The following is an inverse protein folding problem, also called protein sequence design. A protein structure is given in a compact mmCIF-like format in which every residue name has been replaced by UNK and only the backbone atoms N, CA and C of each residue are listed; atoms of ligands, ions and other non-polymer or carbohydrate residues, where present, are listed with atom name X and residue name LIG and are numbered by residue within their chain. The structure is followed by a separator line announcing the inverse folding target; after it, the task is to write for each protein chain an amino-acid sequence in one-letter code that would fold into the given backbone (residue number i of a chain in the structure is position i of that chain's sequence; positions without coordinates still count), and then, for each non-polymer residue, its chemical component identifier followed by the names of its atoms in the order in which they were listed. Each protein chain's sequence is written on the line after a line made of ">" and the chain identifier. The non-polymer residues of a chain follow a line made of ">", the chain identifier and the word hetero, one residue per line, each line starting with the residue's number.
data_IF_846198129372
#
_entry.id   IF_846198129372
#
_cell.length_a   1.000
_cell.length_b   1.000
_cell.length_c   1.000
_cell.angle_alpha   90.00
_cell.angle_beta   90.00
_cell.angle_gamma   90.00
#
_symmetry.space_group_name_H-M   'P 1'
#
loop_
_entity.id
_entity.type
_entity.pdbx_description
1 polymer ?
#
# COMPACT_ATOMS: atom_id res chain seq x y z
N UNK A 1 -23.47 19.89 5.53
CA UNK A 1 -24.15 18.47 5.14
C UNK A 1 -22.74 17.60 5.42
N UNK A 2 -23.08 16.76 5.68
CA UNK A 2 -21.62 15.78 6.16
C UNK A 2 -22.34 14.32 5.41
N UNK A 3 -21.47 13.82 4.57
CA UNK A 3 -21.69 12.86 3.73
C UNK A 3 -20.07 11.89 4.18
N UNK A 4 -20.74 10.44 4.97
CA UNK A 4 -20.11 9.97 5.40
C UNK A 4 -20.81 8.24 4.85
N UNK A 5 -19.67 7.33 4.80
CA UNK A 5 -20.08 5.97 4.38
C UNK A 5 -18.90 4.68 4.66
N UNK A 6 -19.32 3.71 4.01
CA UNK A 6 -18.21 2.79 3.23
C UNK A 6 -17.97 2.68 2.07
N UNK A 7 -16.64 2.56 1.56
CA UNK A 7 -16.56 2.25 0.26
C UNK A 7 -17.10 0.49 -0.65
N UNK A 8 -17.19 -0.30 0.34
CA UNK A 8 -17.90 -1.87 -0.46
C UNK A 8 -19.35 -1.29 -0.35
N UNK A 9 -20.17 -0.13 -0.29
CA UNK A 9 -21.37 0.33 -0.71
C UNK A 9 -21.65 1.40 -1.48
N UNK A 10 -20.30 2.23 -1.38
CA UNK A 10 -20.40 3.24 -2.12
C UNK A 10 -18.74 3.72 -3.37
N UNK A 11 -18.86 3.21 -4.48
CA UNK A 11 -17.63 3.64 -4.47
C UNK A 11 -17.15 4.78 -5.05
N UNK A 12 -15.59 4.78 -5.27
CA UNK A 12 -14.90 6.46 -5.30
C UNK A 12 -15.11 7.14 -6.31
N UNK A 13 -15.69 6.46 -7.56
CA UNK A 13 -16.02 7.19 -8.82
C UNK A 13 -17.22 7.69 -8.54
N UNK A 14 -18.49 7.16 -7.95
CA UNK A 14 -19.74 7.72 -7.64
C UNK A 14 -20.13 8.36 -6.70
N UNK A 15 -18.43 8.45 -5.42
CA UNK A 15 -18.20 9.58 -4.38
C UNK A 15 -17.86 10.79 -4.80
N UNK A 16 -17.04 10.70 -5.60
CA UNK A 16 -16.39 12.06 -6.42
C UNK A 16 -17.13 12.74 -7.47
N UNK A 17 -18.09 11.72 -7.91
CA UNK A 17 -18.88 12.33 -9.29
C UNK A 17 -20.05 13.53 -8.54
N UNK A 18 -20.37 12.82 -7.04
CA UNK A 18 -21.42 13.31 -5.98
C UNK A 18 -21.09 14.48 -5.73
N UNK A 19 -19.81 14.88 -5.24
CA UNK A 19 -18.73 16.10 -4.45
C UNK A 19 -19.10 17.07 -6.04
N UNK A 20 -18.43 16.20 -7.16
CA UNK A 20 -18.61 17.55 -8.29
C UNK A 20 -20.10 17.92 -8.87
N UNK A 21 -20.78 17.17 -9.17
CA UNK A 21 -22.15 17.23 -9.02
C UNK A 21 -23.02 18.33 -8.30
N UNK A 22 -22.56 18.66 -7.05
CA UNK A 22 -22.69 19.37 -5.90
C UNK A 22 -21.94 20.96 -5.85
N UNK A 23 -21.38 21.31 -6.63
CA UNK A 23 -20.28 21.99 -6.49
C UNK A 23 -19.59 21.70 -4.90
N UNK A 24 -19.18 21.53 -4.06
CA UNK A 24 -18.87 20.98 -3.00
C UNK A 24 -17.32 21.68 -2.55
N UNK A 25 -17.01 22.60 -1.72
CA UNK A 25 -16.32 22.93 -1.13
C UNK A 25 -15.40 21.76 0.20
N UNK A 26 -14.60 21.12 0.48
CA UNK A 26 -14.20 20.69 1.65
C UNK A 26 -13.10 19.67 1.09
N UNK A 27 -13.00 18.96 2.42
CA UNK A 27 -12.25 17.47 2.23
C UNK A 27 -12.69 16.25 2.42
N UNK A 28 -12.39 15.90 1.30
CA UNK A 28 -12.77 13.90 1.37
C UNK A 28 -11.43 12.72 2.42
N UNK A 29 -12.26 12.66 3.03
CA UNK A 29 -11.32 11.31 4.09
C UNK A 29 -11.66 10.39 3.76
N UNK A 30 -10.48 9.47 3.36
CA UNK A 30 -10.74 7.85 3.56
C UNK A 30 -9.57 7.42 4.03
N UNK A 31 -10.47 6.78 5.03
CA UNK A 31 -9.95 6.26 6.35
C UNK A 31 -9.55 4.75 5.83
N UNK A 32 -8.49 4.22 5.16
CA UNK A 32 -7.71 2.76 4.78
C UNK A 32 -7.39 2.74 6.25
N UNK A 33 -6.92 1.22 6.00
CA UNK A 33 -6.13 0.44 7.66
C UNK A 33 -4.50 1.17 7.14
N UNK A 34 -3.90 1.66 6.42
CA UNK A 34 -2.70 2.27 6.45
C UNK A 34 -2.39 3.98 6.22
N UNK A 35 -3.47 4.45 5.92
CA UNK A 35 -3.13 6.27 6.94
C UNK A 35 -4.39 6.71 6.27
N UNK A 36 -4.95 7.61 6.84
CA UNK A 36 -5.99 8.44 6.05
C UNK A 36 -5.81 9.03 4.92
N UNK A 37 -6.21 9.01 3.89
CA UNK A 37 -6.16 9.57 2.41
C UNK A 37 -6.56 10.90 2.29
N UNK A 38 -6.44 12.21 2.11
CA UNK A 38 -7.33 12.99 2.25
C UNK A 38 -7.23 13.65 0.52
N UNK A 39 -8.38 14.33 0.58
CA UNK A 39 -8.25 14.80 -1.24
C UNK A 39 -8.98 16.49 -0.58
N UNK A 40 -8.85 17.15 -1.74
CA UNK A 40 -9.35 18.59 -0.75
C UNK A 40 -9.60 18.80 -2.29
N UNK A 41 -11.49 19.29 -2.32
CA UNK A 41 -12.18 20.05 -3.29
C UNK A 41 -12.74 21.46 -2.66
N UNK A 42 -12.44 22.17 -4.48
CA UNK A 42 -13.16 23.38 -4.38
C UNK A 42 -13.89 23.37 -5.38
N UNK A 43 -15.37 24.40 -4.96
CA UNK A 43 -16.62 24.09 -6.39
C UNK A 43 -16.58 22.71 -6.99
N UNK A 44 -16.27 21.69 -6.40
CA UNK A 44 -16.51 20.13 -6.85
C UNK A 44 -15.52 19.92 -7.46
N UNK A 45 -13.97 20.23 -7.56
CA UNK A 45 -13.19 20.16 -8.57
C UNK A 45 -12.06 19.96 -7.48
N UNK A 46 -11.19 18.59 -7.52
CA UNK A 46 -10.28 18.69 -6.64
C UNK A 46 -8.85 19.31 -6.65
N UNK A 47 -8.28 19.79 -5.55
CA UNK A 47 -7.29 21.14 -5.38
C UNK A 47 -6.05 20.51 -4.82
N UNK A 48 -6.36 19.92 -4.08
CA UNK A 48 -4.69 19.05 -3.09
C UNK A 48 -5.23 17.63 -2.82
N UNK A 49 -4.00 16.82 -2.19
CA UNK A 49 -4.38 15.40 -1.75
C UNK A 49 -3.18 15.47 -0.80
N UNK A 50 -3.67 15.02 0.65
CA UNK A 50 -2.73 14.10 1.34
C UNK A 50 -2.84 12.91 1.45
N UNK A 51 -1.17 12.08 1.69
CA UNK A 51 -1.20 10.57 2.32
C UNK A 51 0.04 9.95 1.64
N UNK A 52 0.23 10.37 0.36
CA UNK A 52 1.54 9.89 -0.48
C UNK A 52 2.43 11.39 -0.70
N UNK A 53 3.35 10.88 -1.14
CA UNK A 53 4.73 11.78 -1.67
C UNK A 53 4.10 12.71 -2.49
N UNK A 54 3.06 12.67 -3.59
CA UNK A 54 2.86 13.38 -4.23
C UNK A 54 1.11 13.32 -4.14
N UNK A 55 0.41 14.71 -4.28
CA UNK A 55 -1.04 14.27 -4.37
C UNK A 55 -1.72 13.92 -5.10
N UNK A 56 -1.28 13.65 -6.88
CA UNK A 56 -1.76 12.95 -7.65
C UNK A 56 -1.65 11.24 -7.17
N UNK A 57 -0.58 10.77 -6.59
CA UNK A 57 -0.10 9.25 -6.20
C UNK A 57 -1.13 9.00 -5.71
N UNK A 58 -1.54 10.11 -4.21
CA UNK A 58 -2.60 10.04 -3.19
C UNK A 58 -4.36 9.64 -3.76
N UNK A 59 -4.33 10.21 -4.43
CA UNK A 59 -6.18 9.76 -5.80
C UNK A 59 -5.92 9.08 -6.75
N UNK A 60 -4.59 8.59 -6.96
CA UNK A 60 -4.37 7.07 -7.82
C UNK A 60 -4.47 6.07 -6.69
N UNK A 61 -4.17 6.23 -5.22
CA UNK A 61 -4.52 5.61 -4.66
C UNK A 61 -5.82 5.12 -3.92
N UNK A 62 -6.36 6.32 -3.63
CA UNK A 62 -7.69 6.54 -3.53
C UNK A 62 -8.61 5.71 -4.21
N UNK A 63 -8.75 5.76 -5.52
CA UNK A 63 -9.17 5.30 -6.68
C UNK A 63 -8.95 3.34 -6.60
N UNK A 64 -7.83 2.81 -6.00
CA UNK A 64 -7.56 1.78 -6.14
C UNK A 64 -8.48 1.03 -5.03
N UNK A 65 -8.79 1.77 -4.15
CA UNK A 65 -9.64 0.99 -2.65
C UNK A 65 -10.76 0.31 -2.81
N UNK A 66 -10.80 -0.76 -2.55
CA UNK A 66 -12.28 -1.86 -2.77
C UNK A 66 -12.74 -1.52 -0.88
N UNK A 67 -12.26 -1.13 -0.04
CA UNK A 67 -12.76 -0.99 0.91
C UNK A 67 -12.44 0.43 1.79
N UNK A 68 -12.67 0.66 3.19
CA UNK A 68 -12.51 1.87 3.92
C UNK A 68 -14.01 2.87 3.78
N UNK A 69 -13.52 3.63 5.55
CA UNK A 69 -14.36 4.48 5.45
C UNK A 69 -13.89 5.92 5.41
N UNK A 70 -15.67 6.67 4.63
CA UNK A 70 -15.48 7.77 3.94
C UNK A 70 -16.04 8.85 4.94
N UNK A 71 -15.24 9.79 5.07
CA UNK A 71 -15.97 11.19 5.33
C UNK A 71 -15.60 12.43 4.72
N UNK A 72 -16.66 12.80 4.03
CA UNK A 72 -16.48 14.32 3.34
C UNK A 72 -17.07 15.70 4.34
N UNK A 73 -15.80 16.37 4.79
CA UNK A 73 -16.19 17.91 5.90
C UNK A 73 -16.07 18.71 4.75
N UNK A 74 -17.40 19.73 4.75
CA UNK A 74 -17.21 20.93 4.33
C UNK A 74 -16.50 22.05 5.07
N UNK A 75 -15.38 22.85 4.32
CA UNK A 75 -14.65 23.34 4.78
C UNK A 75 -13.94 24.67 3.64
N UNK A 76 -14.34 25.47 4.25
CA UNK A 76 -14.00 27.03 3.35
C UNK A 76 -12.42 27.44 3.27
N UNK A 77 -11.75 26.93 4.46
CA UNK A 77 -9.89 26.78 4.54
C UNK A 77 -9.54 25.67 3.51
N UNK A 78 -9.61 25.98 2.30
CA UNK A 78 -8.98 24.99 1.41
C UNK A 78 -7.26 25.45 1.25
N UNK A 79 -6.54 24.56 0.93
CA UNK A 79 -5.21 24.86 0.57
C UNK A 79 -4.70 25.82 -1.02
N UNK A 80 -4.36 26.59 -1.06
CA UNK A 80 -3.92 26.87 -2.64
C UNK A 80 -4.03 26.02 -3.62
N UNK A 81 -4.47 25.73 -4.92
CA UNK A 81 -4.06 24.83 -5.32
C UNK A 81 -2.78 24.71 -6.04
N UNK A 82 -2.16 23.53 -5.84
CA UNK A 82 -0.87 23.24 -6.13
C UNK A 82 -1.14 22.50 -7.27
N UNK A 83 -2.20 22.29 -7.87
CA UNK A 83 -2.63 21.44 -8.95
C UNK A 83 -2.69 22.40 -10.49
N UNK A 84 -2.41 21.92 -11.82
CA UNK A 84 -2.95 22.60 -12.70
C UNK A 84 -3.14 21.24 -13.89
N UNK A 85 -4.48 21.73 -13.63
CA UNK A 85 -5.13 21.17 -14.87
C UNK A 85 -5.20 18.76 -14.65
N UNK A 86 -3.76 18.49 -14.19
CA UNK A 86 -3.86 16.64 -14.26
C UNK A 86 -4.89 16.13 -13.10
N UNK A 87 -5.49 17.05 -12.22
CA UNK A 87 -6.68 16.16 -11.02
C UNK A 87 -7.79 15.67 -11.82
N UNK A 88 -8.49 16.49 -13.12
CA UNK A 88 -9.72 16.57 -13.48
C UNK A 88 -9.42 15.49 -14.69
N UNK A 89 -8.42 15.55 -15.90
CA UNK A 89 -8.49 14.16 -16.32
C UNK A 89 -8.03 13.36 -15.75
N UNK A 90 -7.74 12.85 -14.53
CA UNK A 90 -7.60 11.75 -13.58
C UNK A 90 -9.01 11.34 -13.06
N UNK A 91 -10.05 12.30 -13.18
CA UNK A 91 -11.33 11.86 -12.96
C UNK A 91 -11.87 11.09 -13.84
N UNK A 92 -11.45 11.71 -15.39
CA UNK A 92 -12.04 11.16 -16.29
C UNK A 92 -11.43 9.47 -16.60
N UNK A 93 -10.12 9.28 -16.13
CA UNK A 93 -9.64 8.43 -16.54
C UNK A 93 -9.68 7.00 -15.42
N UNK A 94 -10.49 7.94 -14.57
CA UNK A 94 -10.63 6.19 -12.82
C UNK A 94 -11.15 5.25 -13.46
N UNK A 95 -11.28 4.75 -14.16
CA UNK A 95 -12.16 3.70 -14.85
C UNK A 95 -10.71 2.36 -15.45
N UNK A 96 -10.20 3.57 -16.47
CA UNK A 96 -8.39 2.82 -16.85
C UNK A 96 -7.69 2.29 -15.43
N UNK A 97 -7.85 3.51 -14.60
CA UNK A 97 -6.59 3.84 -13.43
C UNK A 97 -7.34 2.41 -12.69
N UNK A 98 -8.32 2.06 -12.36
CA UNK A 98 -8.83 1.01 -11.60
C UNK A 98 -8.81 -0.64 -12.37
N UNK A 99 -8.60 -0.28 -13.50
CA UNK A 99 -8.47 -1.38 -14.45
C UNK A 99 -7.17 -2.18 -14.28
N UNK A 100 -6.17 -0.82 -14.71
CA UNK A 100 -4.83 -1.07 -14.25
C UNK A 100 -4.56 -1.39 -12.71
N UNK A 101 -4.93 -1.34 -11.81
CA UNK A 101 -4.95 -2.01 -10.65
C UNK A 101 -5.43 -3.42 -10.00
N UNK A 102 -6.49 -3.39 -11.10
CA UNK A 102 -6.86 -4.58 -11.24
C UNK A 102 -5.86 -5.91 -11.75
N UNK A 103 -5.33 -5.89 -12.72
CA UNK A 103 -4.48 -6.33 -13.71
C UNK A 103 -2.71 -6.32 -12.68
N UNK A 104 -2.56 -5.45 -12.31
CA UNK A 104 -1.13 -5.32 -11.48
C UNK A 104 -1.44 -6.17 -9.99
N UNK A 105 -2.17 -5.87 -9.44
CA UNK A 105 -2.61 -6.52 -8.16
C UNK A 105 -2.34 -8.22 -8.44
N UNK A 106 -3.28 -8.44 -9.45
CA UNK A 106 -3.33 -10.10 -10.27
C UNK A 106 -1.61 -10.58 -9.94
N UNK A 107 -1.30 -9.70 -10.56
CA UNK A 107 0.04 -10.36 -10.72
C UNK A 107 1.24 -9.90 -9.94
N UNK A 108 1.37 -9.08 -9.24
CA UNK A 108 1.93 -8.65 -7.95
C UNK A 108 0.97 -8.55 -6.68
N UNK A 109 0.75 -9.59 -6.26
CA UNK A 109 -0.57 -9.81 -5.17
C UNK A 109 0.13 -9.42 -3.78
N UNK A 110 1.46 -9.44 -4.08
CA UNK A 110 2.16 -8.89 -2.57
C UNK A 110 3.14 -7.80 -3.23
N UNK A 111 3.80 -6.59 -2.31
CA UNK A 111 5.36 -5.78 -2.77
C UNK A 111 6.45 -6.99 -2.17
N UNK A 112 6.18 -7.89 -1.59
CA UNK A 112 7.28 -9.14 -0.95
C UNK A 112 7.73 -10.18 -1.99
N UNK A 113 8.20 -9.36 -2.88
CA UNK A 113 8.40 -9.94 -4.07
C UNK A 113 9.79 -9.63 -4.35
N UNK A 114 11.21 -10.99 -4.70
CA UNK A 114 12.53 -10.57 -5.27
C UNK A 114 11.79 -10.54 -6.70
N UNK A 115 12.88 -9.22 -7.15
CA UNK A 115 12.91 -8.86 -8.74
C UNK A 115 14.03 -9.15 -9.12
N UNK A 116 14.48 -9.87 -10.01
CA UNK A 116 15.91 -10.59 -10.22
C UNK A 116 15.95 -10.52 -12.01
N UNK A 117 17.44 -10.09 -12.26
CA UNK A 117 17.27 -10.28 -13.51
C UNK A 117 17.30 -11.53 -13.99
N UNK A 118 16.59 -11.69 -15.28
CA UNK A 118 16.56 -12.79 -16.50
C UNK A 118 17.85 -13.03 -16.81
N UNK A 119 18.05 -14.50 -17.22
CA UNK A 119 19.18 -14.65 -17.74
C UNK A 119 18.75 -15.39 -19.24
N UNK A 120 18.15 -14.57 -19.99
CA UNK A 120 17.49 -14.63 -21.16
C UNK A 120 18.85 -14.88 -22.03
N UNK A 121 18.26 -16.17 -22.90
CA UNK A 121 19.02 -17.00 -23.93
C UNK A 121 18.63 -16.23 -25.11
N UNK A 122 17.58 -15.38 -25.38
CA UNK A 122 16.74 -15.37 -26.41
C UNK A 122 17.64 -14.04 -27.14
N UNK A 123 18.37 -14.45 -28.48
CA UNK A 123 18.80 -13.32 -28.82
C UNK A 123 18.34 -12.43 -29.85
N UNK A 124 17.00 -12.50 -30.06
CA UNK A 124 16.18 -10.97 -30.17
C UNK A 124 16.05 -10.03 -30.07
N UNK A 125 15.98 -9.04 -30.65
CA UNK A 125 16.52 -7.29 -30.58
C UNK A 125 15.70 -7.06 -29.74
N UNK A 126 15.69 -6.88 -28.12
CA UNK A 126 14.46 -5.95 -27.51
C UNK A 126 14.17 -4.77 -27.30
N UNK A 127 13.34 -4.15 -27.86
CA UNK A 127 12.61 -2.39 -27.52
C UNK A 127 12.78 -2.54 -26.12
N UNK A 128 13.15 -1.66 -25.73
CA UNK A 128 13.28 -1.16 -24.43
C UNK A 128 12.58 1.05 -24.71
N UNK A 129 11.69 1.06 -24.07
CA UNK A 129 11.54 2.23 -23.49
C UNK A 129 12.60 3.14 -22.82
N UNK A 130 12.69 4.45 -22.66
CA UNK A 130 13.67 4.89 -21.39
C UNK A 130 13.26 4.52 -20.31
N UNK A 131 12.09 4.72 -19.82
CA UNK A 131 11.72 4.50 -18.72
C UNK A 131 11.74 2.84 -17.96
N UNK A 132 11.83 1.85 -18.50
CA UNK A 132 12.06 0.68 -18.82
C UNK A 132 13.79 0.62 -18.28
N UNK A 133 14.24 1.15 -19.54
CA UNK A 133 15.34 1.17 -19.11
C UNK A 133 15.87 1.52 -17.95
N UNK A 134 15.51 2.68 -16.90
CA UNK A 134 15.48 3.45 -16.31
C UNK A 134 15.05 2.35 -14.96
N UNK A 135 13.91 1.72 -14.49
CA UNK A 135 13.58 0.64 -13.72
C UNK A 135 14.80 -0.66 -14.01
N UNK A 136 15.15 -0.81 -14.90
CA UNK A 136 16.04 -2.21 -15.10
C UNK A 136 17.26 -1.76 -14.61
N UNK A 137 18.22 -0.29 -14.92
CA UNK A 137 19.32 -0.06 -13.83
C UNK A 137 19.21 -0.42 -12.43
N UNK A 138 17.80 -0.35 -12.03
CA UNK A 138 17.85 -0.12 -10.65
C UNK A 138 18.36 -2.23 -9.98
N UNK A 139 17.77 -2.47 -10.92
CA UNK A 139 17.70 -4.51 -10.92
C UNK A 139 19.01 -4.78 -10.88
N UNK A 140 20.40 -4.19 -10.66
CA UNK A 140 21.69 -5.18 -10.62
C UNK A 140 21.67 -6.23 -10.05
N UNK A 141 21.03 -6.05 -9.00
CA UNK A 141 21.14 -7.53 -7.87
C UNK A 141 19.81 -7.78 -7.60
N UNK A 142 19.09 -9.07 -7.10
CA UNK A 142 17.57 -9.45 -6.12
C UNK A 142 17.75 -8.06 -5.53
N UNK A 143 16.31 -7.75 -5.77
CA UNK A 143 16.35 -6.88 -5.13
C UNK A 143 14.31 -6.75 -5.01
N UNK A 144 13.95 -6.28 -3.44
CA UNK A 144 12.25 -6.29 -3.21
C UNK A 144 11.98 -5.52 -3.99
N UNK A 145 10.61 -5.64 -4.38
CA UNK A 145 9.57 -4.67 -5.11
C UNK A 145 9.14 -3.62 -4.78
N UNK A 146 9.12 -3.93 -3.18
CA UNK A 146 8.62 -2.22 -2.38
C UNK A 146 9.85 -1.59 -2.35
N UNK A 147 11.19 -2.25 -2.35
CA UNK A 147 12.47 -1.08 -2.28
C UNK A 147 12.58 -0.33 -3.34
N UNK A 148 12.21 -1.45 -4.74
CA UNK A 148 12.04 -0.94 -5.94
C UNK A 148 11.18 0.33 -6.35
N UNK A 149 10.11 0.44 -5.90
CA UNK A 149 8.78 1.39 -5.34
C UNK A 149 9.46 2.28 -5.10
N UNK A 150 10.10 2.47 -3.71
CA UNK A 150 10.63 3.50 -2.99
C UNK A 150 11.69 4.25 -3.69
N UNK A 151 12.74 2.96 -4.21
CA UNK A 151 13.79 4.21 -5.22
C UNK A 151 13.14 4.46 -6.73
N UNK A 152 12.20 3.69 -7.05
CA UNK A 152 11.76 4.44 -8.47
C UNK A 152 11.61 6.00 -8.18
N UNK A 153 11.83 6.57 -9.46
CA UNK A 153 11.47 8.01 -10.07
C UNK A 153 9.90 8.09 -10.49
N UNK A 154 9.65 7.05 -10.47
CA UNK A 154 8.04 6.93 -10.85
C UNK A 154 7.54 6.87 -9.70
N UNK A 155 5.81 6.97 -9.82
CA UNK A 155 4.95 6.38 -8.93
C UNK A 155 4.38 5.11 -8.88
N UNK A 156 3.66 4.54 -7.64
CA UNK A 156 3.60 3.10 -7.60
C UNK A 156 3.18 2.53 -9.35
N UNK A 157 2.00 3.26 -9.45
CA UNK A 157 1.44 2.22 -10.24
C UNK A 157 1.86 2.15 -11.54
N UNK A 158 2.97 3.09 -11.91
CA UNK A 158 3.69 3.10 -12.90
C UNK A 158 5.21 2.21 -13.12
N UNK A 159 5.82 2.34 -11.77
CA UNK A 159 7.00 1.91 -11.49
C UNK A 159 6.36 -0.11 -11.71
N UNK A 160 5.21 -0.46 -11.05
CA UNK A 160 4.53 -1.83 -11.38
C UNK A 160 3.99 -2.02 -12.50
N UNK A 161 3.70 -1.16 -13.57
CA UNK A 161 3.28 -1.75 -14.99
C UNK A 161 4.61 -1.43 -15.61
N UNK A 162 6.15 -0.96 -15.26
CA UNK A 162 7.09 -0.46 -16.13
C UNK A 162 7.36 -2.47 -15.52
N UNK A 163 7.64 -2.64 -14.09
CA UNK A 163 7.83 -4.08 -13.73
C UNK A 163 7.48 -5.03 -14.82
N UNK A 164 5.78 -5.46 -14.33
CA UNK A 164 5.09 -6.02 -15.55
C UNK A 164 5.69 -6.24 -16.77
N UNK A 165 5.85 -4.98 -17.58
CA UNK A 165 6.18 -4.91 -19.08
C UNK A 165 7.53 -5.89 -19.25
N UNK A 166 8.51 -5.03 -18.35
CA UNK A 166 9.93 -5.85 -18.09
C UNK A 166 10.09 -7.26 -18.03
N UNK A 167 8.61 -8.07 -17.10
CA UNK A 167 8.47 -9.55 -16.85
C UNK A 167 7.63 -10.10 -18.05
N UNK A 168 7.18 -9.19 -18.71
CA UNK A 168 6.28 -10.08 -20.31
C UNK A 168 7.39 -10.21 -21.43
N UNK A 169 8.84 -9.24 -21.33
CA UNK A 169 9.70 -9.09 -22.31
C UNK A 169 10.64 -10.04 -21.74
N UNK A 170 10.81 -10.93 -20.32
CA UNK A 170 11.38 -11.59 -20.21
C UNK A 170 12.89 -11.61 -19.77
N UNK A 171 13.08 -10.32 -19.52
CA UNK A 171 14.05 -8.97 -18.61
C UNK A 171 14.06 -9.56 -17.19
N UNK A 172 13.36 -9.71 -16.43
CA UNK A 172 12.94 -10.01 -14.95
C UNK A 172 12.09 -11.31 -14.65
N UNK A 173 12.74 -11.65 -13.76
CA UNK A 173 11.97 -12.24 -13.34
C UNK A 173 11.38 -11.94 -11.91
N UNK A 174 10.00 -12.03 -11.26
CA UNK A 174 9.23 -11.86 -9.75
C UNK A 174 9.39 -13.09 -9.20
N UNK A 175 10.09 -13.39 -8.26
CA UNK A 175 10.03 -14.86 -7.24
C UNK A 175 9.22 -14.47 -6.10
N UNK A 176 8.19 -14.84 -5.69
CA UNK A 176 8.17 -15.13 -4.25
C UNK A 176 8.72 -15.72 -3.45
N UNK A 177 9.62 -14.64 -2.83
CA UNK A 177 10.51 -15.25 -1.73
C UNK A 177 9.93 -16.45 -1.05
N UNK A 178 10.66 -17.82 -1.45
CA UNK A 178 10.53 -18.93 -0.64
C UNK A 178 11.83 -18.64 0.73
N UNK A 179 11.35 -18.01 1.40
CA UNK A 179 12.11 -18.48 2.84
C UNK A 179 11.52 -17.35 3.83
N UNK A 180 10.41 -17.89 4.58
CA UNK A 180 10.62 -17.80 5.48
C UNK A 180 11.49 -18.48 6.50
N UNK A 181 12.33 -18.52 6.42
CA UNK A 181 13.65 -18.85 7.09
C UNK A 181 13.40 -18.44 8.66
N UNK A 182 12.98 -19.27 9.48
CA UNK A 182 13.11 -19.58 10.94
C UNK A 182 14.12 -19.42 11.22
N UNK A 183 14.52 -17.86 12.35
CA UNK A 183 15.29 -17.53 12.70
C UNK A 183 15.41 -17.74 14.42
N UNK A 184 16.68 -18.45 15.32
CA UNK A 184 16.49 -17.89 16.59
C UNK A 184 15.85 -17.24 17.14
N UNK A 185 15.35 -16.15 16.68
CA UNK A 185 15.10 -15.19 17.28
C UNK A 185 13.64 -15.09 16.92
N UNK A 186 12.96 -16.11 15.92
CA UNK A 186 11.38 -15.99 16.41
C UNK A 186 11.18 -17.28 16.91
N UNK A 187 11.76 -17.90 17.65
CA UNK A 187 11.25 -18.36 19.14
C UNK A 187 11.14 -17.71 20.47
N UNK A 188 10.40 -17.01 19.98
CA UNK A 188 9.54 -15.88 20.95
C UNK A 188 8.06 -15.94 21.60
N UNK A 189 8.33 -16.04 22.62
CA UNK A 189 6.52 -16.01 23.17
C UNK A 189 6.27 -14.30 23.80
N UNK A 190 5.57 -13.60 22.55
CA UNK A 190 5.31 -12.33 22.84
C UNK A 190 3.85 -12.43 24.43
N UNK A 191 4.28 -11.27 25.39
CA UNK A 191 3.65 -11.44 26.16
C UNK A 191 2.45 -10.02 26.80
N UNK A 192 1.57 -10.03 26.29
CA UNK A 192 0.86 -8.70 26.20
C UNK A 192 0.69 -7.84 28.00
N UNK A 193 1.13 -6.74 27.86
CA UNK A 193 1.49 -5.77 29.15
C UNK A 193 -0.03 -4.57 29.05
N UNK A 194 -0.41 -4.81 30.21
CA UNK A 194 -1.58 -4.24 30.27
C UNK A 194 -2.19 -2.73 29.57
N UNK A 195 -3.25 -2.43 28.71
CA UNK A 195 -3.26 -1.29 28.36
C UNK A 195 -4.16 -0.94 26.84
N UNK A 196 -4.74 0.13 26.46
CA UNK A 196 -5.48 0.29 25.47
C UNK A 196 -4.96 -0.21 24.07
N UNK A 197 -5.55 -1.39 23.23
CA UNK A 197 -5.29 -2.02 21.80
C UNK A 197 -4.49 -0.99 21.44
N UNK A 198 -3.48 -2.03 20.54
CA UNK A 198 -2.44 -1.14 19.69
C UNK A 198 -3.03 0.18 18.51
N UNK A 199 -2.47 0.98 18.47
CA UNK A 199 -3.36 1.94 17.76
C UNK A 199 -2.86 1.48 16.26
N UNK A 200 -3.87 1.87 15.02
CA UNK A 200 -2.83 1.51 14.12
C UNK A 200 -1.94 2.08 13.12
N UNK A 201 -1.10 1.48 13.00
CA UNK A 201 0.05 1.85 12.45
C UNK A 201 0.19 2.29 10.71
N UNK A 202 0.85 3.22 10.24
CA UNK A 202 1.04 3.27 8.81
C UNK A 202 1.25 2.40 8.34
N UNK A 203 2.20 1.15 8.82
CA UNK A 203 2.63 -0.17 7.43
C UNK A 203 1.79 -0.68 7.85
N UNK A 204 1.36 -1.35 8.83
CA UNK A 204 0.52 -2.93 9.01
C UNK A 204 -1.18 -3.10 9.75
N UNK A 205 -1.73 -1.51 10.17
CA UNK A 205 -2.86 -1.66 10.24
C UNK A 205 -3.74 -2.36 10.76
N UNK A 206 -4.80 -3.69 10.06
CA UNK A 206 -5.03 -4.57 10.75
C UNK A 206 -4.75 -5.90 11.36
N UNK A 207 -3.63 -5.94 10.83
CA UNK A 207 -2.67 -7.09 10.66
C UNK A 207 -2.06 -6.79 12.21
N UNK A 208 -1.21 -5.51 12.41
CA UNK A 208 -1.22 -5.51 14.11
C UNK A 208 -1.94 -5.98 15.03
N UNK A 209 -3.59 -5.32 14.90
CA UNK A 209 -4.04 -5.66 15.86
C UNK A 209 -4.48 -7.35 15.53
N UNK A 210 -4.49 -8.00 14.67
CA UNK A 210 -5.06 -9.21 14.78
C UNK A 210 -3.55 -10.00 15.54
N UNK A 211 -2.79 -9.62 14.86
CA UNK A 211 -1.30 -10.27 15.76
C UNK A 211 -1.30 -9.83 17.25
N UNK A 212 -1.63 -8.44 17.69
CA UNK A 212 -1.92 -7.98 19.06
C UNK A 212 -3.09 -8.75 19.76
N UNK A 213 -4.17 -9.02 19.19
CA UNK A 213 -5.02 -9.85 19.84
C UNK A 213 -5.02 -11.59 19.97
N UNK A 214 -4.29 -12.23 18.97
CA UNK A 214 -3.45 -13.38 18.86
C UNK A 214 -2.80 -13.52 20.08
N UNK A 215 -1.99 -12.72 20.80
CA UNK A 215 -1.45 -13.16 21.94
C UNK A 215 -1.63 -13.43 23.50
N UNK A 216 -1.77 -14.61 23.39
CA UNK A 216 -2.26 -15.27 24.77
C UNK A 216 -1.08 -15.85 25.77
N UNK A 217 -0.42 -15.49 25.58
CA UNK A 217 0.90 -15.61 26.36
C UNK A 217 1.18 -17.58 26.67
N UNK A 218 0.83 -17.62 25.47
CA UNK A 218 1.50 -19.40 25.41
C UNK A 218 1.95 -19.51 24.22
N UNK A 219 1.28 -18.51 22.73
CA UNK A 219 1.39 -19.06 21.42
C UNK A 219 3.12 -18.61 21.07
N UNK A 220 3.64 -18.85 20.65
CA UNK A 220 4.99 -18.18 19.90
C UNK A 220 5.01 -17.43 18.71
N UNK A 221 5.65 -16.34 18.73
CA UNK A 221 5.42 -15.33 17.51
C UNK A 221 5.45 -16.57 16.03
N UNK A 222 6.06 -17.86 16.32
CA UNK A 222 6.09 -18.57 15.06
C UNK A 222 4.51 -19.09 14.44
N UNK A 223 3.91 -19.84 15.54
CA UNK A 223 2.27 -19.94 15.60
C UNK A 223 1.16 -18.75 15.36
N UNK A 224 1.37 -17.83 15.73
CA UNK A 224 0.89 -16.32 15.64
C UNK A 224 0.98 -15.73 14.12
N UNK A 225 2.11 -16.01 13.66
CA UNK A 225 2.40 -15.45 12.11
C UNK A 225 2.01 -16.84 11.29
N UNK A 226 1.99 -17.52 11.51
CA UNK A 226 1.24 -18.90 10.72
C UNK A 226 -0.48 -18.58 10.73
N UNK A 227 -0.83 -18.32 12.10
CA UNK A 227 -2.75 -18.34 12.15
C UNK A 227 -3.01 -16.98 11.32
N UNK A 228 -2.14 -15.83 11.52
CA UNK A 228 -2.62 -14.94 10.81
C UNK A 228 -2.15 -15.13 9.58
N UNK A 229 -1.66 -15.66 8.79
CA UNK A 229 -1.34 -16.43 7.20
C UNK A 229 -0.11 -14.94 6.88
N UNK A 230 0.58 -14.28 7.18
CA UNK A 230 1.75 -13.64 7.24
C UNK A 230 2.84 -14.10 7.12
N UNK A 231 4.37 -13.29 6.67
CA UNK A 231 5.40 -13.91 6.45
C UNK A 231 5.90 -13.44 8.21
N UNK A 232 7.40 -14.19 8.34
CA UNK A 232 8.00 -13.97 9.24
C UNK A 232 8.22 -12.29 9.46
N UNK A 233 8.79 -11.91 8.41
CA UNK A 233 9.65 -10.77 8.26
C UNK A 233 8.36 -9.62 8.77
N UNK A 234 7.53 -9.45 8.17
CA UNK A 234 6.24 -8.62 8.41
C UNK A 234 5.81 -8.87 10.09
N UNK A 235 5.65 -10.04 10.49
CA UNK A 235 5.90 -10.24 11.62
C UNK A 235 6.86 -10.00 12.98
N UNK A 236 7.81 -10.25 12.37
CA UNK A 236 9.23 -9.40 13.21
C UNK A 236 8.56 -7.83 13.03
N UNK A 237 8.55 -6.86 12.18
CA UNK A 237 8.20 -5.65 11.52
C UNK A 237 7.18 -5.36 12.83
N UNK A 238 5.77 -6.39 12.90
CA UNK A 238 4.76 -5.67 13.48
C UNK A 238 5.24 -6.58 15.39
N UNK A 239 6.24 -7.71 15.17
CA UNK A 239 6.56 -7.21 16.99
C UNK A 239 7.51 -7.04 17.22
N UNK A 240 8.62 -5.75 16.40
CA UNK A 240 9.75 -4.37 16.94
C UNK A 240 8.54 -3.78 17.09
N UNK A 241 7.49 -2.84 16.22
CA UNK A 241 6.67 -1.98 16.94
C UNK A 241 5.73 -2.02 17.83
N UNK A 242 5.29 -3.21 17.96
CA UNK A 242 4.35 -3.35 19.96
C UNK A 242 5.57 -3.39 20.72
N UNK A 243 6.55 -4.27 20.23
CA UNK A 243 7.70 -3.77 21.68
C UNK A 243 7.91 -2.45 22.10
N UNK A 244 8.47 -1.50 20.54
CA UNK A 244 9.03 0.10 20.61
C UNK A 244 8.04 0.52 21.73
N UNK A 245 6.54 0.31 21.44
CA UNK A 245 5.56 0.76 21.86
C UNK A 245 4.72 0.38 23.13
N UNK A 246 6.33 -0.57 24.08
CA UNK A 246 5.59 -0.97 25.13
C UNK A 246 4.36 -1.49 25.69
N UNK A 247 3.98 -2.09 24.24
CA UNK A 247 2.49 -3.22 24.27
C UNK A 247 2.68 -4.58 24.58
N UNK A 248 3.48 -4.95 24.48
CA UNK A 248 4.21 -6.45 24.37
C UNK A 248 5.73 -6.66 25.25
N UNK A 249 6.07 -7.83 25.69
CA UNK A 249 7.37 -7.97 26.10
C UNK A 249 7.53 -9.10 25.90
N UNK A 250 9.21 -9.95 25.48
CA UNK A 250 8.99 -11.13 25.05
C UNK A 250 9.73 -12.06 25.67
N UNK A 251 9.33 -13.19 25.92
CA UNK A 251 9.36 -14.31 26.39
C UNK A 251 10.75 -15.50 26.15
N UNK A 252 12.12 -15.94 26.18
CA UNK A 252 12.22 -17.24 25.11
C UNK A 252 11.55 -18.29 25.23
N UNK A 253 11.42 -18.83 24.44
CA UNK A 253 10.93 -19.93 24.75
C UNK A 253 11.76 -21.11 24.81
N UNK A 254 10.98 -21.48 26.41
CA UNK A 254 11.97 -22.76 27.04
C UNK A 254 11.76 -24.09 26.40
N UNK A 255 12.73 -24.73 25.47
CA UNK A 255 12.64 -26.43 25.13
C UNK A 255 11.69 -27.28 26.10
#
# INVERSE_FOLDING_TARGET
>A
MNLNGNLTEVDVKTLISFIKNIKATGKLIINNNSSPLIVYFKNGEPVDAEGEKEPAETIEKIISLEQGFFEFKKNDNIPESKFSGELSELLSTIDSIKLKWKKIKSRFPTQNLTVTLSETKNNNEIKLSGEEWKILSFVKEPIYLYELIKISPFRELKTLSLVSSLQEKELIHTTKNKEDKLMPEDEVIPLKKAGRVAVNTVIYGEKNIEFYKKIDNKKDFVTIVKEIGINFKDGRDILKYLLSQGKISLRKKTK
#
